data_IF_153630230312
#
_entry.id   IF_153630230312
#
_cell.length_a   1.000
_cell.length_b   1.000
_cell.length_c   1.000
_cell.angle_alpha   90.00
_cell.angle_beta   90.00
_cell.angle_gamma   90.00
#
_symmetry.space_group_name_H-M   'P 1'
#
loop_
_entity.id
_entity.type
_entity.pdbx_description
1 polymer ?
#
# COMPACT_ATOMS: atom_id res chain seq x y z
N UNK A 1 -3.97 -38.26 -10.31
CA UNK A 1 -4.93 -38.00 -10.62
C UNK A 1 -5.61 -36.98 -10.67
N UNK A 2 -5.29 -35.81 -10.04
CA UNK A 2 -5.52 -34.48 -9.42
C UNK A 2 -7.11 -34.52 -8.50
N UNK A 3 -6.42 -33.27 -7.20
CA UNK A 3 -7.20 -32.58 -6.81
C UNK A 3 -6.37 -31.39 -6.63
N UNK A 4 -6.91 -30.77 -7.48
CA UNK A 4 -6.40 -29.71 -8.01
C UNK A 4 -7.71 -28.71 -7.20
N UNK A 5 -7.96 -28.25 -5.73
CA UNK A 5 -9.19 -27.42 -5.46
C UNK A 5 -8.57 -25.99 -5.88
N UNK A 6 -9.31 -25.22 -6.30
CA UNK A 6 -9.10 -23.93 -6.60
C UNK A 6 -9.98 -23.49 -5.64
N UNK A 7 -9.19 -22.60 -5.15
CA UNK A 7 -9.92 -21.45 -3.84
C UNK A 7 -10.34 -20.40 -4.47
N UNK A 8 -11.62 -20.54 -5.09
CA UNK A 8 -12.31 -19.18 -5.89
C UNK A 8 -12.41 -18.25 -4.82
N UNK A 9 -12.08 -16.95 -5.53
CA UNK A 9 -11.83 -15.76 -4.49
C UNK A 9 -13.80 -15.49 -4.28
N UNK A 10 -14.48 -15.38 -4.13
CA UNK A 10 -15.51 -14.86 -3.77
C UNK A 10 -15.66 -13.05 -4.05
N UNK A 11 -16.72 -12.94 -4.71
CA UNK A 11 -16.61 -10.87 -5.48
C UNK A 11 -16.97 -10.83 -3.22
N UNK A 12 -16.82 -9.75 -3.49
CA UNK A 12 -17.29 -9.09 -1.95
C UNK A 12 -17.99 -8.51 -2.50
N UNK A 13 -19.67 -8.24 -1.71
CA UNK A 13 -20.76 -7.81 -1.97
C UNK A 13 -20.63 -6.32 -2.11
N UNK A 14 -21.39 -5.36 -3.02
CA UNK A 14 -21.10 -4.22 -2.92
C UNK A 14 -21.83 -3.32 -2.21
N UNK A 15 -22.24 -3.67 -0.90
CA UNK A 15 -22.54 -2.94 -0.09
C UNK A 15 -22.33 -2.79 1.38
N UNK A 16 -21.91 -1.70 1.38
CA UNK A 16 -20.93 -0.71 2.73
C UNK A 16 -20.86 0.45 2.55
N UNK A 17 -22.08 1.12 2.28
CA UNK A 17 -22.36 2.57 2.43
C UNK A 17 -21.28 3.36 3.04
N UNK A 18 -21.02 4.67 2.04
CA UNK A 18 -20.36 5.32 2.16
C UNK A 18 -21.03 6.31 3.65
N UNK A 19 -19.94 6.39 4.50
CA UNK A 19 -19.70 7.64 5.55
C UNK A 19 -19.93 9.23 4.68
N UNK A 20 -20.67 9.71 4.09
CA UNK A 20 -21.10 10.63 3.94
C UNK A 20 -20.25 11.90 3.68
N UNK A 21 -18.87 11.65 4.70
CA UNK A 21 -18.03 12.44 4.92
C UNK A 21 -16.55 12.01 4.08
N UNK A 22 -16.55 11.25 3.25
CA UNK A 22 -15.54 11.44 1.63
C UNK A 22 -15.65 12.11 0.82
N UNK A 23 -16.62 12.65 0.96
CA UNK A 23 -17.31 13.23 -0.28
C UNK A 23 -16.82 14.54 -0.29
N UNK A 24 -16.16 15.23 0.47
CA UNK A 24 -15.67 16.41 0.27
C UNK A 24 -13.75 16.11 0.13
N UNK A 25 -13.22 15.22 0.37
CA UNK A 25 -11.67 14.94 -0.25
C UNK A 25 -11.60 14.89 -1.62
N UNK A 26 -12.34 14.81 -2.63
CA UNK A 26 -12.62 14.46 -3.46
C UNK A 26 -12.77 15.59 -4.95
N UNK A 27 -13.39 16.49 -4.35
CA UNK A 27 -13.78 18.00 -4.96
C UNK A 27 -12.98 19.09 -4.92
N UNK A 28 -11.61 19.36 -4.95
CA UNK A 28 -10.64 20.28 -5.14
C UNK A 28 -9.35 20.43 -5.79
N UNK A 29 -9.84 20.12 -7.62
CA UNK A 29 -9.08 20.41 -8.90
C UNK A 29 -7.75 19.51 -8.86
N UNK A 30 -7.73 18.39 -9.17
CA UNK A 30 -6.72 17.92 -9.86
C UNK A 30 -7.53 16.95 -10.14
N UNK A 31 -7.23 16.65 -11.72
CA UNK A 31 -7.78 15.63 -12.58
C UNK A 31 -7.47 14.35 -12.13
N UNK A 32 -8.93 13.57 -12.49
CA UNK A 32 -8.82 12.13 -11.97
C UNK A 32 -7.11 11.38 -12.93
N UNK A 33 -6.21 11.17 -12.03
CA UNK A 33 -5.24 10.34 -12.32
C UNK A 33 -4.25 10.10 -11.20
N UNK A 34 -4.13 10.72 -9.99
CA UNK A 34 -2.99 11.08 -9.40
C UNK A 34 -2.94 9.46 -8.46
N UNK A 35 -4.17 9.11 -8.21
CA UNK A 35 -3.69 7.82 -7.65
C UNK A 35 -3.75 6.77 -8.57
N UNK A 36 -4.17 6.29 -9.78
CA UNK A 36 -3.89 5.08 -10.60
C UNK A 36 -2.00 5.37 -11.53
N UNK A 37 -1.50 6.29 -11.64
CA UNK A 37 -0.59 6.84 -11.85
C UNK A 37 0.89 6.65 -10.97
N UNK A 38 0.46 6.56 -9.89
CA UNK A 38 1.59 5.88 -9.06
C UNK A 38 1.34 4.38 -8.62
N UNK A 39 0.70 3.79 -9.18
CA UNK A 39 0.42 2.23 -9.07
C UNK A 39 0.94 2.19 -10.57
N UNK A 40 0.78 2.70 -11.42
CA UNK A 40 1.02 2.17 -12.99
C UNK A 40 2.33 2.17 -13.27
N UNK A 41 3.71 3.07 -12.11
CA UNK A 41 4.95 2.80 -12.88
C UNK A 41 5.32 1.87 -12.50
N UNK A 42 5.02 0.60 -11.24
CA UNK A 42 5.30 -0.14 -11.07
C UNK A 42 5.15 -1.35 -12.05
N UNK A 43 7.00 -1.54 -12.78
CA UNK A 43 7.24 -2.90 -13.53
C UNK A 43 7.07 -4.03 -12.49
N UNK A 44 5.73 -4.10 -12.77
CA UNK A 44 5.18 -5.80 -11.94
C UNK A 44 5.75 -6.71 -12.65
N UNK A 45 6.61 -6.55 -14.00
CA UNK A 45 6.97 -8.06 -14.50
C UNK A 45 8.67 -8.33 -13.99
N UNK A 46 8.98 -7.46 -13.02
CA UNK A 46 10.80 -7.91 -13.05
C UNK A 46 10.64 -7.71 -11.32
N UNK A 47 9.89 -8.05 -10.53
CA UNK A 47 9.65 -8.19 -9.26
C UNK A 47 10.03 -9.58 -9.29
N UNK A 48 10.60 -10.04 -7.80
CA UNK A 48 10.96 -11.08 -7.36
C UNK A 48 10.29 -11.63 -6.94
N UNK A 49 9.60 -12.86 -6.52
CA UNK A 49 8.16 -13.51 -5.82
C UNK A 49 7.84 -13.19 -4.74
N UNK A 50 8.74 -13.23 -3.88
CA UNK A 50 8.37 -12.57 -2.25
C UNK A 50 7.80 -10.73 -2.50
N UNK A 51 8.85 -9.65 -3.07
CA UNK A 51 8.69 -8.63 -3.80
C UNK A 51 7.42 -8.55 -4.22
N UNK A 52 6.66 -9.17 -5.08
CA UNK A 52 5.33 -9.46 -5.78
C UNK A 52 4.00 -9.69 -5.04
N UNK A 53 4.58 -10.68 -3.77
CA UNK A 53 3.60 -10.83 -2.93
C UNK A 53 3.39 -9.71 -1.94
N UNK A 54 4.39 -8.81 -1.16
CA UNK A 54 4.44 -7.74 -0.62
C UNK A 54 4.15 -6.60 -1.42
N UNK A 55 3.66 -6.15 -2.82
CA UNK A 55 3.12 -5.11 -3.32
C UNK A 55 1.58 -5.84 -4.16
N UNK A 56 1.26 -6.82 -3.67
CA UNK A 56 0.10 -7.66 -3.94
C UNK A 56 -0.65 -7.26 -2.48
N UNK A 57 -0.26 -7.54 -2.25
CA UNK A 57 -0.89 -7.87 -0.34
C UNK A 57 -1.27 -6.55 0.10
N UNK A 58 -0.10 -5.31 -0.19
CA UNK A 58 -0.43 -3.55 0.21
C UNK A 58 -1.49 -3.65 -1.23
N UNK A 59 -1.43 -3.32 -2.46
CA UNK A 59 -2.52 -2.99 -2.89
C UNK A 59 -3.98 -3.61 -2.83
N UNK A 60 -4.09 -4.58 -2.25
CA UNK A 60 -5.39 -5.22 -2.39
C UNK A 60 -5.75 -4.50 -1.00
N UNK A 61 -4.92 -4.74 0.24
CA UNK A 61 -5.39 -4.04 1.45
C UNK A 61 -5.65 -2.22 1.25
N UNK A 62 -5.23 -1.46 0.23
CA UNK A 62 -5.37 -0.25 -0.41
C UNK A 62 -6.70 -0.11 -1.04
N UNK A 63 -7.45 -0.69 -1.55
CA UNK A 63 -8.55 -1.04 -2.44
C UNK A 63 -9.67 -1.02 -1.64
N UNK A 64 -9.24 -2.33 -0.44
CA UNK A 64 -9.93 -2.19 0.54
C UNK A 64 -10.29 -1.45 1.72
N UNK A 65 -9.73 -0.26 1.51
CA UNK A 65 -9.15 1.02 2.73
C UNK A 65 -9.02 -0.08 4.00
N UNK A 66 -8.24 -0.45 3.92
CA UNK A 66 -7.35 -1.29 4.98
C UNK A 66 -6.45 -0.49 5.51
N UNK A 67 -6.25 -0.17 6.63
CA UNK A 67 -4.95 0.55 6.94
C UNK A 67 -3.23 -0.53 7.05
N UNK A 68 -3.63 -1.38 7.19
CA UNK A 68 -2.42 -2.44 7.38
C UNK A 68 -2.82 -4.00 6.50
N UNK A 69 -1.72 -4.42 6.29
CA UNK A 69 -1.49 -6.12 5.87
C UNK A 69 -0.27 -6.79 6.58
N UNK A 70 -0.70 -8.24 6.59
CA UNK A 70 0.35 -8.82 6.92
C UNK A 70 1.74 -9.02 6.27
N UNK A 71 2.93 -8.93 6.43
CA UNK A 71 3.80 -8.25 5.60
C UNK A 71 3.89 -10.55 5.51
N UNK A 72 4.34 -11.34 4.42
CA UNK A 72 4.54 -12.89 4.26
C UNK A 72 5.86 -13.19 4.86
N UNK A 73 6.56 -12.19 4.27
CA UNK A 73 8.25 -12.64 5.07
C UNK A 73 8.48 -12.74 6.61
N UNK A 74 7.79 -11.65 7.14
CA UNK A 74 8.31 -10.80 8.53
C UNK A 74 6.94 -11.30 9.25
N UNK A 75 5.98 -11.13 8.91
CA UNK A 75 5.08 -11.75 9.60
C UNK A 75 4.31 -10.25 10.28
N UNK A 76 4.75 -9.48 10.29
CA UNK A 76 4.56 -8.32 11.15
C UNK A 76 3.41 -7.71 10.17
N UNK A 77 2.45 -6.22 10.98
CA UNK A 77 1.36 -5.39 10.49
C UNK A 77 2.51 -4.17 9.51
N UNK A 78 2.21 -3.93 8.55
CA UNK A 78 2.94 -2.80 7.54
C UNK A 78 1.65 -2.12 7.53
N UNK A 79 1.82 -0.15 7.80
CA UNK A 79 1.02 0.74 7.09
C UNK A 79 0.72 0.63 5.80
N UNK A 80 -0.17 0.57 5.36
CA UNK A 80 -0.37 0.96 3.84
C UNK A 80 -0.31 2.25 3.58
N UNK A 81 -0.45 2.47 1.86
CA UNK A 81 -0.33 3.91 2.08
C UNK A 81 -1.56 5.05 1.94
N UNK A 82 -2.85 4.18 1.87
CA UNK A 82 -3.88 4.65 2.29
C UNK A 82 -4.56 5.14 4.02
N UNK A 83 -3.29 4.22 5.13
CA UNK A 83 -3.24 4.79 6.40
C UNK A 83 -2.20 6.38 6.19
N UNK A 84 -1.59 6.61 5.55
CA UNK A 84 -0.67 7.57 5.89
C UNK A 84 -1.37 8.54 5.00
N UNK A 85 -1.90 8.38 4.10
CA UNK A 85 -2.84 9.53 3.47
C UNK A 85 -3.94 9.81 4.26
N UNK A 86 -4.56 9.12 4.46
CA UNK A 86 -5.45 9.35 5.49
C UNK A 86 -4.85 10.02 7.30
N UNK A 87 -3.73 9.44 7.28
CA UNK A 87 -2.97 10.07 8.48
C UNK A 87 -2.93 12.25 7.79
N UNK A 88 -2.50 12.49 6.39
CA UNK A 88 -1.91 13.40 6.10
C UNK A 88 -0.36 13.79 6.27
N UNK A 89 0.27 13.01 7.09
CA UNK A 89 1.75 13.19 7.14
C UNK A 89 2.64 12.01 7.50
N UNK A 90 4.02 12.18 7.01
CA UNK A 90 5.30 10.76 7.32
C UNK A 90 4.86 10.96 9.14
N UNK A 91 4.77 9.43 9.24
CA UNK A 91 4.83 8.95 10.81
C UNK A 91 5.99 9.07 11.88
N UNK A 92 7.12 9.29 11.34
CA UNK A 92 8.96 9.00 11.16
C UNK A 92 9.06 7.54 11.58
N UNK A 93 8.39 6.95 11.46
CA UNK A 93 8.89 5.22 12.12
C UNK A 93 9.58 4.24 10.59
N UNK A 94 10.10 5.27 9.73
CA UNK A 94 10.46 4.20 8.51
C UNK A 94 10.11 3.29 7.36
N UNK A 95 8.13 3.79 7.77
CA UNK A 95 7.12 2.85 7.25
C UNK A 95 7.95 2.53 5.75
N UNK A 96 7.18 1.17 5.27
CA UNK A 96 7.22 0.00 4.27
C UNK A 96 6.80 1.12 3.13
N UNK A 97 5.57 1.93 3.12
CA UNK A 97 5.27 2.49 2.18
C UNK A 97 4.81 4.05 2.16
N UNK A 98 5.61 4.60 2.84
CA UNK A 98 5.14 6.55 3.11
C UNK A 98 5.20 6.89 2.09
N UNK A 99 4.03 7.69 1.75
CA UNK A 99 4.12 7.97 0.31
C UNK A 99 5.32 9.71 0.36
N UNK A 100 5.59 9.96 1.57
CA UNK A 100 5.50 10.76 2.05
C UNK A 100 7.72 11.29 2.02
N UNK A 101 8.31 9.96 1.18
CA UNK A 101 9.66 10.42 1.40
C UNK A 101 10.24 10.25 2.36
N UNK A 102 9.97 9.46 3.26
CA UNK A 102 10.54 9.41 5.02
C UNK A 102 10.55 10.65 5.04
N UNK A 103 10.50 12.19 5.06
CA UNK A 103 10.28 13.42 5.28
C UNK A 103 10.28 13.71 6.78
N UNK A 104 9.91 12.77 7.88
CA UNK A 104 10.19 13.15 8.93
C UNK A 104 10.97 11.81 9.97
N UNK A 105 11.29 10.93 9.24
CA UNK A 105 12.47 10.34 9.79
C UNK A 105 13.93 10.62 10.01
N UNK A 106 14.03 10.53 11.30
CA UNK A 106 14.95 10.95 12.13
C UNK A 106 16.68 10.25 11.01
N UNK A 107 17.71 10.71 10.41
CA UNK A 107 19.29 10.58 10.04
C UNK A 107 19.52 10.30 11.17
N UNK A 108 19.39 8.27 11.39
CA UNK A 108 20.44 7.83 12.40
C UNK A 108 21.54 6.92 11.43
N UNK A 109 22.89 7.66 11.82
CA UNK A 109 24.21 7.15 11.32
C UNK A 109 24.63 6.09 11.25
N UNK A 110 23.89 5.44 12.22
CA UNK A 110 24.14 4.10 12.58
C UNK A 110 23.55 2.96 12.12
N UNK A 111 22.57 3.54 11.25
CA UNK A 111 21.47 2.33 10.82
C UNK A 111 21.47 3.14 8.90
N UNK A 112 21.34 1.96 8.23
CA UNK A 112 21.15 1.54 7.20
C UNK A 112 20.06 2.67 6.61
N UNK A 113 20.11 3.68 5.49
CA UNK A 113 19.03 3.84 4.79
C UNK A 113 18.27 3.52 4.41
N UNK A 114 16.85 3.35 4.39
CA UNK A 114 16.14 2.57 2.93
C UNK A 114 15.94 3.07 2.22
N UNK A 115 15.99 2.30 0.61
CA UNK A 115 16.17 2.44 -0.26
C UNK A 115 14.64 2.02 -0.83
N UNK A 116 14.14 3.00 -1.88
CA UNK A 116 13.30 2.83 -2.40
C UNK A 116 12.81 2.35 -3.71
N UNK A 117 12.46 0.59 -3.88
CA UNK A 117 13.10 -0.38 -5.17
C UNK A 117 12.08 -0.40 -6.13
N UNK A 118 11.31 1.42 -6.57
CA UNK A 118 10.15 1.41 -6.80
C UNK A 118 8.97 0.96 -6.79
N UNK A 119 8.31 0.26 -6.05
CA UNK A 119 7.57 -0.09 -5.10
C UNK A 119 6.94 -0.08 -3.52
N UNK A 120 8.47 -0.26 -3.01
CA UNK A 120 8.37 0.40 -1.36
C UNK A 120 9.85 0.26 -1.21
N UNK A 121 10.21 1.00 0.40
CA UNK A 121 11.29 1.17 0.84
C UNK A 121 11.98 -0.28 1.62
N UNK A 122 13.11 -0.73 1.23
CA UNK A 122 13.51 -1.71 1.51
C UNK A 122 14.56 -1.29 2.66
#
# INVERSE_FOLDING_TARGET
MDFLRIFTIKPIDADDMASQQTQSYLKTSLSRSTWQAWESITVIPCLTKDRLSIYSLHRQACLNHRSFYTDPTTKLQVLTRYAHLQRGNCCGNRCRHCPYGHINVEINLNQPRKIFNTSYYE
#
